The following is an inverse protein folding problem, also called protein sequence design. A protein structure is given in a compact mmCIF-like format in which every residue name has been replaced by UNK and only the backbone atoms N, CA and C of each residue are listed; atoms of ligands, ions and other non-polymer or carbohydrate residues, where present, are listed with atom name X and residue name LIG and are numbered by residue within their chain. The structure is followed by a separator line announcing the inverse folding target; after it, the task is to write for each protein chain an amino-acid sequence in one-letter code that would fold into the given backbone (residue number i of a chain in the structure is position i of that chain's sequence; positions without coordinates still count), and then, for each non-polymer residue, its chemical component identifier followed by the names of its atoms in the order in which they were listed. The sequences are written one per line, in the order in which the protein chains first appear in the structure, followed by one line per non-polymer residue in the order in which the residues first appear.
data_IF_935232351940
#
_entry.id   IF_935232351940
#
_cell.length_a   1.000
_cell.length_b   1.000
_cell.length_c   1.000
_cell.angle_alpha   90.00
_cell.angle_beta   90.00
_cell.angle_gamma   90.00
#
_symmetry.space_group_name_H-M   'P 1'
#
loop_
_entity.id
_entity.type
_entity.pdbx_description
1 polymer ?
#
# COMPACT_ATOMS: atom_id res chain seq x y z
N UNK A 1 4.61 -19.91 -2.35
CA UNK A 1 4.76 -18.67 -2.38
C UNK A 1 4.88 -17.78 -1.38
N UNK A 2 6.01 -16.97 -1.32
CA UNK A 2 6.72 -16.35 0.08
C UNK A 2 6.92 -15.11 -0.71
N UNK A 3 6.44 -13.32 -0.52
CA UNK A 3 7.01 -12.83 -0.99
C UNK A 3 8.02 -11.98 0.00
N UNK A 4 8.87 -11.42 -0.75
CA UNK A 4 9.84 -10.59 0.65
C UNK A 4 8.93 -9.59 1.18
N UNK A 5 9.62 -8.98 2.63
CA UNK A 5 9.20 -8.31 3.73
C UNK A 5 9.47 -6.52 2.56
N UNK A 6 8.90 -5.52 2.64
CA UNK A 6 8.67 -4.85 2.25
C UNK A 6 8.57 -4.48 0.23
N UNK A 7 8.48 -5.48 0.23
CA UNK A 7 7.85 -5.42 -1.36
C UNK A 7 6.42 -4.88 -1.91
N UNK A 8 6.65 -4.01 -2.92
CA UNK A 8 5.89 -3.18 -3.18
C UNK A 8 3.88 -3.91 -3.57
N UNK A 9 3.47 -3.00 -2.66
CA UNK A 9 1.90 -3.55 -2.54
C UNK A 9 1.49 -2.49 -3.93
N UNK A 10 0.82 -3.66 -4.91
CA UNK A 10 0.31 -2.79 -6.33
C UNK A 10 -0.92 -3.58 -6.19
N UNK A 11 -2.19 -2.49 -6.44
CA UNK A 11 -3.36 -2.81 -6.19
C UNK A 11 -4.11 -2.50 -7.81
N UNK A 12 -4.99 -3.19 -8.13
CA UNK A 12 -5.50 -3.80 -9.95
C UNK A 12 -6.44 -3.07 -10.03
N UNK A 13 -7.40 -2.37 -8.73
CA UNK A 13 -8.90 -2.43 -8.95
C UNK A 13 -9.92 -3.55 -9.06
N UNK A 14 -9.47 -4.46 -8.71
CA UNK A 14 -9.91 -6.02 -8.84
C UNK A 14 -10.32 -6.61 -7.18
N UNK A 15 -11.63 -7.73 -7.11
CA UNK A 15 -11.77 -8.14 -6.16
C UNK A 15 -10.70 -8.76 -4.93
N UNK A 16 -9.55 -8.88 -5.66
CA UNK A 16 -8.48 -9.45 -5.04
C UNK A 16 -7.32 -8.42 -3.98
N UNK A 17 -7.44 -7.31 -4.58
CA UNK A 17 -6.81 -6.59 -3.51
C UNK A 17 -7.37 -6.02 -2.31
N UNK A 18 -8.05 -6.39 -1.64
CA UNK A 18 -8.02 -7.35 -0.37
C UNK A 18 -6.92 -7.55 0.23
N UNK A 19 -6.40 -6.73 1.26
CA UNK A 19 -4.97 -6.76 1.55
C UNK A 19 -5.41 -7.69 2.84
N UNK A 20 -6.06 -8.24 3.62
CA UNK A 20 -6.79 -8.25 4.84
C UNK A 20 -8.10 -8.67 5.24
N UNK A 21 -8.48 -9.14 6.33
CA UNK A 21 -9.74 -9.05 6.93
C UNK A 21 -10.01 -9.50 8.32
N UNK A 22 -10.98 -8.42 9.12
CA UNK A 22 -10.55 -8.27 10.41
C UNK A 22 -11.96 -8.86 11.00
N UNK A 23 -11.74 -9.59 12.08
CA UNK A 23 -12.94 -10.43 12.78
C UNK A 23 -12.91 -9.85 14.17
N UNK A 24 -14.01 -9.89 14.45
CA UNK A 24 -14.43 -9.25 15.72
C UNK A 24 -15.79 -10.53 16.23
N UNK A 25 -15.54 -10.59 17.60
CA UNK A 25 -16.39 -11.20 18.22
C UNK A 25 -16.60 -11.21 19.86
N UNK A 26 -18.05 -10.83 20.07
CA UNK A 26 -17.87 -11.43 21.71
C UNK A 26 -19.40 -11.50 22.04
N UNK A 27 -20.22 -11.21 22.95
CA UNK A 27 -21.83 -11.82 23.39
C UNK A 27 -22.33 -11.02 23.15
N UNK A 28 -22.50 -9.76 22.44
CA UNK A 28 -23.57 -8.61 21.99
C UNK A 28 -22.98 -8.19 20.32
N UNK A 29 -24.01 -8.19 19.78
CA UNK A 29 -23.69 -7.39 18.41
C UNK A 29 -23.27 -5.76 18.46
N UNK A 30 -23.57 -5.56 19.37
CA UNK A 30 -23.15 -3.73 19.64
C UNK A 30 -21.55 -3.72 20.42
N UNK A 31 -21.00 -5.10 20.88
CA UNK A 31 -19.50 -4.66 21.11
C UNK A 31 -18.90 -5.43 20.28
N UNK A 32 -19.39 -6.57 19.48
CA UNK A 32 -18.69 -6.94 18.44
C UNK A 32 -18.85 -5.50 17.09
N UNK A 33 -19.90 -4.80 16.88
CA UNK A 33 -19.34 -3.72 16.14
C UNK A 33 -18.63 -2.44 16.84
N UNK A 34 -18.73 -2.36 17.53
CA UNK A 34 -17.66 -1.76 18.48
C UNK A 34 -16.32 -2.15 18.41
N UNK A 35 -16.09 -2.96 18.63
CA UNK A 35 -14.87 -3.98 18.28
C UNK A 35 -14.00 -3.23 16.70
N UNK A 36 -14.85 -3.81 16.38
CA UNK A 36 -14.69 -3.70 14.90
C UNK A 36 -14.31 -2.33 14.16
N UNK A 37 -15.23 -1.59 14.77
CA UNK A 37 -15.09 0.18 14.52
C UNK A 37 -13.31 0.07 15.04
N UNK A 38 -13.14 0.16 16.10
CA UNK A 38 -12.03 -0.10 16.79
C UNK A 38 -10.94 -0.28 16.37
N UNK A 39 -11.23 -1.32 15.82
CA UNK A 39 -9.80 -2.09 15.18
C UNK A 39 -9.75 -1.43 13.93
N UNK A 40 -10.63 -1.09 12.78
CA UNK A 40 -9.88 -0.83 11.51
C UNK A 40 -9.61 0.80 12.31
N UNK A 41 -10.36 1.36 13.03
CA UNK A 41 -9.38 2.66 13.09
C UNK A 41 -7.98 2.78 13.92
N UNK A 42 -7.51 1.75 14.29
CA UNK A 42 -6.12 1.41 15.02
C UNK A 42 -5.16 1.32 14.07
N UNK A 43 -6.01 0.16 13.17
CA UNK A 43 -4.98 0.26 11.92
C UNK A 43 -5.32 0.67 10.89
N UNK A 44 -4.28 2.58 11.11
CA UNK A 44 -3.49 3.31 10.26
C UNK A 44 -2.64 2.60 9.57
N UNK A 45 -2.67 1.72 8.24
CA UNK A 45 -2.06 0.65 7.79
C UNK A 45 -0.46 2.20 7.40
N UNK A 46 0.30 1.50 7.88
CA UNK A 46 1.35 2.11 7.96
C UNK A 46 2.21 1.79 6.51
N UNK A 47 1.26 1.89 5.36
CA UNK A 47 2.03 1.62 3.52
C UNK A 47 2.94 2.56 3.51
N UNK A 48 3.95 2.55 3.35
CA UNK A 48 4.67 3.46 2.45
C UNK A 48 4.42 3.89 1.17
N UNK A 49 3.61 5.13 0.69
CA UNK A 49 4.21 5.35 -0.71
C UNK A 49 5.07 5.39 -1.40
N UNK A 50 4.93 4.58 -2.68
CA UNK A 50 6.03 4.92 -3.78
C UNK A 50 6.90 5.68 -3.54
N UNK A 51 8.32 5.41 -3.45
CA UNK A 51 9.30 6.40 -3.60
C UNK A 51 9.22 7.36 -4.74
N UNK A 52 9.43 8.53 -5.06
CA UNK A 52 9.42 9.47 -5.96
C UNK A 52 10.47 9.19 -6.56
N UNK A 53 10.88 8.90 -7.62
CA UNK A 53 12.16 8.73 -8.85
C UNK A 53 12.23 10.28 -9.34
N UNK A 54 12.58 11.14 -8.78
CA UNK A 54 13.35 12.08 -9.17
C UNK A 54 14.07 11.90 -10.33
N UNK A 55 13.84 11.15 -11.83
CA UNK A 55 14.40 11.40 -12.78
C UNK A 55 14.59 12.57 -13.94
N UNK A 56 15.00 13.49 -13.28
CA UNK A 56 15.68 14.81 -14.46
C UNK A 56 17.44 15.55 -13.92
N UNK A 57 18.15 14.04 -14.09
CA UNK A 57 19.74 14.58 -14.88
C UNK A 57 20.01 13.66 -16.05
N UNK A 58 19.05 13.02 -16.37
CA UNK A 58 19.78 12.41 -18.17
C UNK A 58 18.83 13.31 -19.40
N UNK A 59 18.74 14.32 -19.17
CA UNK A 59 18.83 15.14 -20.71
C UNK A 59 19.77 15.86 -20.85
N UNK A 60 21.12 14.28 -21.24
CA UNK A 60 22.45 15.05 -21.88
C UNK A 60 21.77 15.05 -23.07
N UNK A 61 21.64 15.54 -24.25
CA UNK A 61 21.40 15.54 -25.63
C UNK A 61 22.90 15.05 -25.97
N UNK A 62 22.83 14.01 -26.85
CA UNK A 62 23.96 13.65 -27.39
C UNK A 62 24.73 14.77 -28.17
N UNK A 63 25.77 14.92 -27.75
CA UNK A 63 26.59 16.36 -28.14
C UNK A 63 26.96 15.45 -29.84
N UNK A 64 26.85 16.19 -30.51
CA UNK A 64 26.91 16.15 -32.31
C UNK A 64 28.39 16.92 -32.14
N UNK A 65 29.66 16.16 -32.72
CA UNK A 65 31.15 17.06 -32.60
C UNK A 65 31.03 17.44 -33.89
N UNK A 66 31.33 19.10 -34.11
CA UNK A 66 31.70 19.57 -35.23
C UNK A 66 32.17 18.82 -36.38
N UNK A 67 31.36 19.37 -37.61
CA UNK A 67 32.55 19.10 -38.90
C UNK A 67 31.78 20.09 -39.50
#
# INVERSE_FOLDING_TARGET
FYVEPKAQIVRKGDYRDCIGHVIAASSSHAETEAILHRAVGVLGWFIAPFPIVNKQNQCAAPHLPDS
#
